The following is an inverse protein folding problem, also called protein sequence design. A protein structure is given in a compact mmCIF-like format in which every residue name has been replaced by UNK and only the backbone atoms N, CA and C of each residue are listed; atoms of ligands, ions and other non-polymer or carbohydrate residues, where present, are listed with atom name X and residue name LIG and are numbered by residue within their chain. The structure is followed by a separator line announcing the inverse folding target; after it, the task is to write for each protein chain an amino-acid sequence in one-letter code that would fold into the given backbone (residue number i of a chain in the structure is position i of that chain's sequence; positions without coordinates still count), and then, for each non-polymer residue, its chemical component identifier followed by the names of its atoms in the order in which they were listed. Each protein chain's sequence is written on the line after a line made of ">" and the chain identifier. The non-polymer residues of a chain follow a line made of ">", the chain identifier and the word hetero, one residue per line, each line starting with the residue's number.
data_IF_688945633859
#
_entry.id   IF_688945633859
#
_cell.length_a   1.000
_cell.length_b   1.000
_cell.length_c   1.000
_cell.angle_alpha   90.00
_cell.angle_beta   90.00
_cell.angle_gamma   90.00
#
_symmetry.space_group_name_H-M   'P 1'
#
loop_
_entity.id
_entity.type
_entity.pdbx_description
1 polymer ?
#
# COMPACT_ATOMS: atom_id res chain seq x y z
N UNK A 1 0.58 -14.15 -5.00
CA UNK A 1 1.03 -12.58 -4.93
C UNK A 1 2.46 -12.93 -4.79
N UNK A 2 2.26 -13.41 -3.81
CA UNK A 2 3.71 -13.38 -2.53
C UNK A 2 4.85 -14.49 -3.80
N UNK A 3 3.84 -16.02 -3.83
CA UNK A 3 4.61 -16.59 -5.15
C UNK A 3 5.24 -15.72 -6.21
N UNK A 4 4.40 -15.26 -7.10
CA UNK A 4 4.94 -14.42 -8.40
C UNK A 4 6.06 -13.58 -8.02
N UNK A 5 6.07 -12.84 -6.81
CA UNK A 5 7.10 -12.00 -6.10
C UNK A 5 8.21 -12.26 -6.12
N UNK A 6 8.20 -14.18 -5.62
CA UNK A 6 9.71 -15.05 -4.89
C UNK A 6 9.72 -15.62 -6.80
N UNK A 7 9.17 -16.16 -7.46
CA UNK A 7 9.70 -16.31 -8.90
C UNK A 7 10.18 -15.42 -9.78
N UNK A 8 9.90 -14.34 -9.28
CA UNK A 8 10.47 -12.98 -10.24
C UNK A 8 11.93 -12.85 -9.57
N UNK A 9 12.02 -12.83 -8.39
CA UNK A 9 13.15 -12.40 -7.79
C UNK A 9 14.42 -13.64 -7.52
N UNK A 10 13.66 -14.97 -7.38
CA UNK A 10 14.77 -16.09 -7.15
C UNK A 10 15.46 -16.80 -8.40
N UNK A 11 14.48 -16.77 -9.54
CA UNK A 11 14.87 -16.66 -11.11
C UNK A 11 15.53 -15.69 -11.35
N UNK A 12 16.31 -14.46 -10.77
CA UNK A 12 17.53 -13.58 -10.74
C UNK A 12 18.46 -13.43 -9.62
N UNK A 13 18.73 -14.70 -9.13
CA UNK A 13 19.83 -15.68 -8.21
C UNK A 13 19.37 -14.81 -6.74
N UNK A 14 18.36 -14.43 -6.08
CA UNK A 14 18.24 -14.00 -4.91
C UNK A 14 17.04 -14.33 -4.02
N UNK A 15 17.52 -14.74 -2.66
CA UNK A 15 17.06 -14.97 -1.78
C UNK A 15 16.09 -13.72 -1.26
N UNK A 16 15.69 -13.17 -1.68
CA UNK A 16 14.60 -11.96 -1.33
C UNK A 16 12.84 -12.71 -0.77
N UNK A 17 12.32 -12.56 -0.07
CA UNK A 17 11.74 -13.93 0.56
C UNK A 17 10.12 -12.66 0.94
N UNK A 18 9.09 -12.46 0.14
CA UNK A 18 8.14 -11.85 0.44
C UNK A 18 7.20 -12.38 1.43
N UNK A 19 7.01 -11.55 2.36
CA UNK A 19 6.26 -11.47 3.41
C UNK A 19 4.93 -11.16 3.09
N UNK A 20 3.29 -11.68 3.82
CA UNK A 20 2.03 -11.97 3.48
C UNK A 20 1.36 -11.78 4.41
N UNK A 21 0.18 -11.21 5.07
CA UNK A 21 -0.23 -11.20 5.69
C UNK A 21 -1.19 -11.02 5.40
N UNK A 22 -2.07 -12.25 5.75
CA UNK A 22 -3.57 -11.73 5.64
C UNK A 22 -4.49 -12.11 6.41
N UNK A 23 -5.42 -11.13 6.61
CA UNK A 23 -6.52 -11.41 7.47
C UNK A 23 -7.57 -12.32 7.50
N UNK A 24 -8.23 -13.13 8.71
CA UNK A 24 -9.09 -14.05 8.02
C UNK A 24 -10.50 -13.74 8.31
N UNK A 25 -10.55 -12.54 9.00
CA UNK A 25 -11.29 -11.47 10.08
C UNK A 25 -11.89 -10.32 8.99
N UNK A 26 -13.21 -10.62 8.81
CA UNK A 26 -13.86 -9.42 7.92
C UNK A 26 -13.71 -8.25 8.63
N UNK A 27 -13.57 -7.01 8.21
CA UNK A 27 -13.38 -5.75 8.32
C UNK A 27 -14.43 -5.29 9.25
N UNK A 28 -15.66 -5.45 9.12
CA UNK A 28 -16.77 -5.20 10.11
C UNK A 28 -16.54 -5.51 11.09
N UNK A 29 -16.18 -6.61 11.44
CA UNK A 29 -15.78 -7.05 13.20
C UNK A 29 -14.54 -6.35 13.67
N UNK A 30 -13.23 -6.39 12.90
CA UNK A 30 -12.23 -5.16 13.17
C UNK A 30 -11.46 -4.80 12.07
N UNK A 31 -11.43 -3.31 11.75
CA UNK A 31 -10.93 -3.04 10.74
C UNK A 31 -9.26 -2.56 11.30
N UNK A 32 -8.45 -3.65 10.97
CA UNK A 32 -7.23 -3.44 11.38
C UNK A 32 -6.60 -2.40 10.20
N UNK A 33 -6.89 -1.73 9.41
CA UNK A 33 -6.52 -0.73 8.74
C UNK A 33 -7.02 0.99 9.17
N UNK A 34 -7.27 0.81 10.49
CA UNK A 34 -7.79 1.92 11.54
C UNK A 34 -6.68 2.10 12.63
N UNK A 35 -6.85 3.42 12.55
CA UNK A 35 -5.61 3.81 14.16
C UNK A 35 -6.86 3.56 15.78
N UNK A 36 -6.49 2.58 16.15
CA UNK A 36 -7.15 2.38 16.97
C UNK A 36 -7.50 3.29 18.15
N UNK A 37 -6.52 4.26 18.38
CA UNK A 37 -6.44 5.39 19.40
C UNK A 37 -7.20 6.39 18.83
N UNK A 38 -7.53 6.46 17.75
CA UNK A 38 -8.27 7.71 17.00
C UNK A 38 -9.35 7.42 16.91
N UNK A 39 -9.77 5.80 16.97
CA UNK A 39 -11.47 5.63 16.61
C UNK A 39 -12.34 5.29 17.52
N UNK A 40 -11.35 6.23 18.88
CA UNK A 40 -12.55 6.45 20.01
C UNK A 40 -12.87 7.63 19.65
N UNK A 41 -12.77 8.62 18.56
CA UNK A 41 -13.10 10.15 18.41
C UNK A 41 -14.08 10.40 17.60
N UNK A 42 -13.52 9.42 15.95
CA UNK A 42 -14.11 10.09 14.82
C UNK A 42 -15.17 9.05 14.23
N UNK A 43 -15.29 7.86 14.99
CA UNK A 43 -16.60 7.03 14.44
C UNK A 43 -17.97 6.54 15.62
N UNK A 44 -18.01 7.45 16.69
CA UNK A 44 -19.47 7.82 17.06
C UNK A 44 -20.58 7.46 16.02
N UNK A 45 -20.21 7.01 15.10
CA UNK A 45 -21.96 6.85 14.28
C UNK A 45 -22.64 5.81 15.17
N UNK A 46 -23.77 6.16 15.78
CA UNK A 46 -24.54 5.26 16.38
C UNK A 46 -25.23 4.00 15.73
N UNK A 47 -25.65 2.97 16.08
CA UNK A 47 -25.70 1.96 15.92
C UNK A 47 -27.21 1.74 15.22
N UNK A 48 -27.52 2.85 14.33
CA UNK A 48 -28.90 3.04 13.87
C UNK A 48 -29.60 1.74 13.11
N UNK A 49 -29.38 0.39 13.88
CA UNK A 49 -30.06 -1.02 14.03
C UNK A 49 -31.11 -0.87 14.97
N UNK A 50 -31.94 -1.30 14.35
CA UNK A 50 -33.00 -1.45 15.45
C UNK A 50 -33.04 -2.30 16.13
N UNK A 51 -32.94 -2.25 17.87
CA UNK A 51 -32.82 -3.24 18.62
C UNK A 51 -30.94 -3.22 19.23
N UNK A 52 -30.19 -2.58 18.44
CA UNK A 52 -28.69 -2.41 18.64
C UNK A 52 -28.33 -1.75 19.96
N UNK A 53 -28.29 -2.60 21.13
CA UNK A 53 -28.09 -2.16 22.40
C UNK A 53 -26.30 -1.77 22.63
N UNK A 54 -26.19 -0.25 23.39
CA UNK A 54 -24.58 -0.22 23.60
C UNK A 54 -23.26 -1.41 23.88
N UNK A 55 -23.84 -2.51 24.69
CA UNK A 55 -23.36 -3.54 24.82
C UNK A 55 -23.17 -4.75 23.71
N UNK A 56 -24.05 -4.56 23.23
CA UNK A 56 -24.27 -5.36 21.92
C UNK A 56 -23.55 -4.81 20.11
N UNK A 57 -22.99 -3.56 20.51
CA UNK A 57 -22.24 -2.40 19.33
C UNK A 57 -21.15 -3.43 18.87
N UNK A 58 -21.36 -4.23 18.20
CA UNK A 58 -20.14 -4.83 17.07
C UNK A 58 -19.44 -3.44 16.56
N UNK A 59 -19.08 -2.50 17.50
CA UNK A 59 -18.47 -1.40 16.96
C UNK A 59 -16.96 -1.95 16.59
N UNK A 60 -16.14 -1.65 15.42
CA UNK A 60 -15.34 -1.98 14.52
C UNK A 60 -13.93 -2.19 15.01
N UNK A 61 -13.98 -1.19 15.91
CA UNK A 61 -12.71 -0.76 16.93
C UNK A 61 -13.38 -0.81 18.18
N UNK A 62 -14.10 -1.22 19.06
CA UNK A 62 -14.76 -0.96 20.62
C UNK A 62 -13.80 -1.20 21.69
N UNK A 63 -13.22 -0.67 22.36
CA UNK A 63 -12.19 -0.63 22.97
C UNK A 63 -12.76 -1.46 23.99
N UNK A 64 -13.48 -2.07 24.96
CA UNK A 64 -14.49 -2.95 25.67
C UNK A 64 -13.92 -4.28 25.48
N UNK A 65 -14.25 -4.30 23.34
CA UNK A 65 -13.98 -5.64 23.42
C UNK A 65 -12.54 -6.53 23.69
N UNK A 66 -11.84 -6.92 24.44
CA UNK A 66 -10.33 -7.41 24.55
C UNK A 66 -10.11 -8.53 23.68
N UNK A 67 -11.48 -9.12 22.71
CA UNK A 67 -10.64 -10.07 21.74
C UNK A 67 -10.76 -9.14 20.38
N UNK A 68 -11.15 -8.02 20.20
CA UNK A 68 -11.11 -7.28 19.39
C UNK A 68 -9.51 -6.21 19.11
N UNK A 69 -9.36 -6.04 20.69
CA UNK A 69 -8.20 -5.01 20.64
C UNK A 69 -6.85 -6.32 20.71
N UNK A 70 -6.98 -7.92 21.08
CA UNK A 70 -6.12 -9.00 20.84
C UNK A 70 -6.03 -9.07 19.57
N UNK A 71 -6.75 -9.04 18.51
CA UNK A 71 -6.75 -9.27 17.30
C UNK A 71 -5.78 -8.11 16.54
N UNK A 72 -6.30 -6.84 16.81
CA UNK A 72 -5.91 -5.85 16.27
C UNK A 72 -4.32 -5.70 17.01
N UNK A 73 -3.64 -5.47 17.93
CA UNK A 73 -2.34 -6.14 18.60
C UNK A 73 -1.59 -6.96 17.92
N UNK A 74 -2.01 -8.41 18.09
CA UNK A 74 -1.37 -8.93 17.18
C UNK A 74 -1.26 -8.99 15.67
N UNK A 75 -1.89 -8.51 14.79
CA UNK A 75 -2.35 -8.32 13.60
C UNK A 75 -0.77 -7.10 13.59
N UNK A 76 -0.92 -5.89 14.21
CA UNK A 76 0.01 -4.60 14.23
C UNK A 76 1.08 -5.40 14.71
N UNK A 77 1.69 -6.36 15.61
CA UNK A 77 2.68 -6.75 16.06
C UNK A 77 3.70 -7.32 15.43
N UNK A 78 3.05 -8.62 14.18
CA UNK A 78 3.42 -9.09 13.04
C UNK A 78 3.86 -8.49 11.75
N UNK A 79 3.25 -7.43 11.68
CA UNK A 79 3.34 -6.41 10.62
C UNK A 79 4.85 -5.89 11.25
N UNK A 80 4.85 -5.03 12.03
CA UNK A 80 5.98 -4.57 13.02
C UNK A 80 7.25 -5.17 12.94
N UNK A 81 7.20 -6.47 13.36
CA UNK A 81 7.94 -8.07 13.32
C UNK A 81 8.48 -7.66 11.93
N UNK A 82 7.42 -8.18 10.80
CA UNK A 82 8.14 -8.21 9.29
C UNK A 82 8.39 -6.80 8.86
N UNK A 83 8.06 -6.00 9.21
CA UNK A 83 8.81 -5.05 9.00
C UNK A 83 10.56 -4.92 9.56
N UNK A 84 10.37 -5.29 10.60
CA UNK A 84 11.55 -4.73 11.62
C UNK A 84 12.75 -6.09 10.80
N UNK A 85 12.49 -7.00 10.44
CA UNK A 85 13.49 -8.55 10.02
C UNK A 85 13.33 -7.83 8.48
N UNK A 86 12.41 -7.01 7.80
CA UNK A 86 12.97 -6.71 6.43
C UNK A 86 14.05 -5.36 6.39
N UNK A 87 13.82 -4.59 7.43
CA UNK A 87 14.80 -3.78 7.81
C UNK A 87 16.42 -4.07 7.64
N UNK A 88 16.54 -5.03 9.05
CA UNK A 88 17.56 -6.11 9.44
C UNK A 88 18.42 -6.64 8.64
N UNK A 89 17.26 -7.17 7.74
CA UNK A 89 18.34 -8.46 7.04
C UNK A 89 18.36 -7.50 5.02
N UNK A 90 17.99 -6.29 5.00
CA UNK A 90 18.19 -6.10 3.94
C UNK A 90 18.47 -4.64 3.86
N UNK A 91 18.23 -3.73 4.90
CA UNK A 91 18.25 -2.21 4.92
C UNK A 91 17.19 -1.46 4.28
N UNK A 92 16.69 -2.04 3.46
CA UNK A 92 15.38 -1.33 2.51
C UNK A 92 14.13 -2.06 2.26
N UNK A 93 13.18 -1.53 2.00
CA UNK A 93 12.49 -2.74 1.38
C UNK A 93 10.78 -1.54 1.47
N UNK A 94 9.77 -2.55 0.69
CA UNK A 94 8.40 -2.26 0.00
C UNK A 94 7.51 -2.75 1.04
N UNK A 95 6.38 -1.78 1.60
CA UNK A 95 4.80 -2.01 2.14
C UNK A 95 4.37 -1.94 1.27
N UNK A 96 3.51 -3.27 1.03
CA UNK A 96 2.10 -2.93 -0.14
C UNK A 96 0.48 -3.26 1.01
N UNK A 97 -0.13 -2.18 1.01
CA UNK A 97 -1.58 -2.55 1.55
C UNK A 97 -2.53 -3.08 0.57
N UNK A 98 -3.07 -4.10 0.32
CA UNK A 98 -3.47 -4.28 -1.09
C UNK A 98 -5.18 -4.66 -0.70
N UNK A 99 -5.97 -3.63 -1.48
CA UNK A 99 -7.25 -3.81 -1.23
C UNK A 99 -8.07 -3.33 -2.12
N UNK A 100 -9.28 -4.04 -2.63
CA UNK A 100 -10.43 -3.63 -3.28
C UNK A 100 -11.23 -2.98 -3.31
N UNK A 101 -11.48 -2.19 -4.61
CA UNK A 101 -12.31 -0.93 -5.06
C UNK A 101 -13.35 -1.66 -5.82
N UNK A 102 -14.61 -0.74 -5.32
CA UNK A 102 -16.12 -1.04 -6.40
C UNK A 102 -15.88 -0.92 -7.38
N UNK A 103 -17.41 -1.20 -8.59
CA UNK A 103 -17.28 -1.84 -9.40
C UNK A 103 -16.87 -0.48 -10.75
N UNK A 104 -17.49 0.94 -10.15
CA UNK A 104 -17.10 2.22 -10.74
C UNK A 104 -16.19 2.60 -10.77
N UNK A 105 -15.04 1.55 -10.48
CA UNK A 105 -13.83 1.83 -10.95
C UNK A 105 -13.01 1.20 -12.26
N UNK A 106 -12.54 1.31 -12.83
CA UNK A 106 -11.70 0.94 -13.80
C UNK A 106 -10.23 0.95 -14.47
N UNK A 107 -9.30 2.07 -12.76
CA UNK A 107 -7.99 1.34 -12.96
C UNK A 107 -7.76 1.21 -11.78
N UNK A 108 -6.41 1.18 -11.61
CA UNK A 108 -6.24 0.68 -10.06
C UNK A 108 -5.86 2.18 -9.29
N UNK A 109 -5.76 2.55 -7.78
CA UNK A 109 -5.55 3.84 -7.54
C UNK A 109 -4.45 3.04 -6.15
N UNK A 110 -3.59 4.22 -6.57
CA UNK A 110 -2.60 3.97 -5.65
C UNK A 110 -2.14 5.10 -4.68
N UNK A 111 -2.32 4.89 -3.28
CA UNK A 111 -2.68 5.53 -1.78
C UNK A 111 -1.16 5.80 -1.69
N UNK A 112 -0.67 7.24 -1.76
CA UNK A 112 1.02 7.56 -1.53
C UNK A 112 0.92 8.25 0.22
N UNK A 113 -0.37 8.30 0.83
CA UNK A 113 -0.71 8.95 2.44
C UNK A 113 -0.99 10.74 1.44
N UNK A 114 -0.88 10.74 0.07
CA UNK A 114 -1.46 12.33 -0.20
C UNK A 114 -2.64 12.47 -0.49
N UNK A 115 -3.33 13.29 -0.24
CA UNK A 115 -4.95 13.86 -1.06
C UNK A 115 -4.76 14.04 -2.47
N UNK A 116 -5.79 14.05 -2.95
CA UNK A 116 -5.57 14.29 -4.81
C UNK A 116 -5.30 15.78 -4.83
N UNK A 117 -5.77 16.39 -3.92
CA UNK A 117 -5.48 17.79 -3.83
C UNK A 117 -4.32 18.27 -4.24
N UNK A 118 -3.21 17.18 -3.04
CA UNK A 118 -1.81 17.60 -3.12
C UNK A 118 -0.96 16.99 -4.26
N UNK A 119 -1.40 16.03 -5.08
CA UNK A 119 -1.14 15.83 -6.21
C UNK A 119 -1.22 16.41 -7.57
N UNK A 120 -1.47 17.50 -7.22
CA UNK A 120 -1.72 18.71 -8.04
C UNK A 120 -0.88 19.81 -7.47
N UNK A 121 -0.34 20.06 -6.46
CA UNK A 121 0.24 20.91 -5.68
C UNK A 121 1.92 20.82 -5.88
N UNK A 122 2.51 21.91 -6.36
CA UNK A 122 3.91 21.66 -6.90
C UNK A 122 4.92 21.81 -6.04
N UNK A 123 4.39 22.60 -4.76
CA UNK A 123 4.82 22.69 -3.44
C UNK A 123 5.13 21.22 -2.66
N UNK A 124 4.35 20.53 -2.67
CA UNK A 124 3.98 19.09 -1.70
C UNK A 124 4.97 18.24 -2.13
N UNK A 125 4.22 18.24 -4.13
CA UNK A 125 4.99 16.98 -4.77
C UNK A 125 6.57 17.46 -5.00
N UNK A 126 7.49 18.75 -3.99
CA UNK A 126 8.42 18.56 -3.98
C UNK A 126 9.41 18.65 -2.33
N UNK A 127 8.17 17.68 -1.60
CA UNK A 127 8.77 17.54 -0.03
C UNK A 127 8.99 16.41 -0.34
N UNK A 128 9.76 15.19 -0.04
CA UNK A 128 9.85 13.92 -0.27
C UNK A 128 9.33 13.23 1.23
N UNK A 129 9.61 13.91 2.32
CA UNK A 129 8.77 13.61 3.87
C UNK A 129 7.17 13.67 3.84
N UNK A 130 6.65 14.30 2.84
CA UNK A 130 4.97 14.29 2.87
C UNK A 130 4.23 13.23 2.21
N UNK A 131 4.84 12.29 1.53
CA UNK A 131 4.74 10.76 1.10
C UNK A 131 5.07 9.46 1.47
N UNK A 132 4.57 8.40 1.68
CA UNK A 132 4.73 7.33 2.05
C UNK A 132 5.54 6.73 0.96
N UNK A 133 6.29 6.92 0.42
CA UNK A 133 7.54 6.36 -0.44
C UNK A 133 8.74 7.11 -0.47
N UNK A 134 9.03 8.05 0.96
CA UNK A 134 9.85 9.23 0.90
C UNK A 134 11.30 9.10 0.65
N UNK A 135 11.89 7.35 1.34
CA UNK A 135 12.76 6.56 0.69
C UNK A 135 13.46 6.75 -1.12
N UNK A 136 12.60 6.28 -1.61
CA UNK A 136 12.23 6.71 -3.22
C UNK A 136 12.10 8.30 -3.69
N UNK A 137 11.29 8.77 -3.07
CA UNK A 137 11.09 10.64 -3.26
C UNK A 137 12.84 11.15 -3.12
N UNK A 138 13.53 10.45 -1.69
CA UNK A 138 14.66 11.28 -1.62
C UNK A 138 15.62 11.17 -2.88
N UNK A 139 15.75 9.88 -2.87
CA UNK A 139 16.56 9.58 -3.86
C UNK A 139 16.21 9.39 -5.52
N UNK A 140 15.65 10.14 -5.81
CA UNK A 140 15.07 10.52 -6.85
C UNK A 140 15.63 11.73 -7.87
N UNK A 141 16.56 10.91 -9.09
CA UNK A 141 17.29 11.75 -10.09
C UNK A 141 16.05 12.91 -10.73
N UNK A 142 15.21 12.41 -11.24
CA UNK A 142 14.11 13.62 -11.65
C UNK A 142 13.07 14.26 -10.51
N UNK A 143 13.32 14.18 -9.20
CA UNK A 143 12.60 14.66 -8.28
C UNK A 143 11.76 13.78 -7.45
N UNK A 144 10.74 14.16 -6.29
CA UNK A 144 10.07 13.41 -5.58
C UNK A 144 9.25 13.01 -6.46
N UNK A 145 7.69 14.02 -7.58
CA UNK A 145 6.77 14.20 -7.98
C UNK A 145 7.27 13.11 -8.97
N UNK A 146 8.50 12.48 -9.58
CA UNK A 146 8.73 11.83 -10.59
C UNK A 146 8.35 10.29 -10.01
N UNK A 147 8.39 9.59 -9.00
CA UNK A 147 8.29 8.77 -7.97
C UNK A 147 6.65 8.39 -8.10
N UNK A 148 6.37 9.07 -8.04
CA UNK A 148 4.49 9.16 -8.13
C UNK A 148 3.85 8.89 -9.48
N UNK A 149 4.09 9.89 -10.11
CA UNK A 149 3.33 9.68 -11.61
C UNK A 149 4.57 9.78 -12.90
N UNK A 150 5.68 9.78 -12.70
CA UNK A 150 6.69 10.20 -13.85
C UNK A 150 7.23 8.66 -14.57
N UNK A 151 8.23 8.23 -15.51
CA UNK A 151 8.52 7.51 -16.27
C UNK A 151 8.57 5.99 -15.77
N UNK A 152 9.27 6.08 -14.36
CA UNK A 152 9.87 5.29 -13.24
C UNK A 152 8.68 5.15 -11.90
N UNK A 153 7.86 6.07 -11.84
CA UNK A 153 6.51 5.25 -10.90
C UNK A 153 6.11 4.32 -11.05
N UNK A 154 5.77 4.04 -9.68
CA UNK A 154 4.82 2.53 -9.57
C UNK A 154 3.53 1.55 -10.63
N UNK A 155 2.81 3.73 -11.14
CA UNK A 155 2.16 3.14 -11.77
C UNK A 155 2.49 3.32 -13.29
N UNK A 156 3.52 3.81 -13.59
CA UNK A 156 4.05 3.97 -14.75
C UNK A 156 4.50 2.15 -15.02
N UNK A 157 4.81 1.48 -14.33
CA UNK A 157 5.38 0.12 -14.25
C UNK A 157 3.80 -0.88 -14.30
N UNK A 158 3.36 -0.79 -13.36
CA UNK A 158 1.90 -1.42 -13.87
C UNK A 158 1.10 -1.29 -14.68
N UNK A 159 1.31 0.07 -15.11
CA UNK A 159 0.23 0.09 -16.83
C UNK A 159 0.67 -0.50 -17.77
N UNK A 160 2.67 -0.53 -18.02
CA UNK A 160 3.52 -1.38 -18.88
C UNK A 160 3.31 -2.19 -18.71
N UNK A 161 3.01 -2.91 -17.25
CA UNK A 161 2.75 -4.52 -17.71
C UNK A 161 1.14 -4.94 -17.64
N UNK A 162 0.45 -3.74 -18.36
CA UNK A 162 -1.14 -4.45 -18.75
C UNK A 162 -2.28 -3.97 -17.87
N UNK A 163 -2.08 -3.38 -16.21
CA UNK A 163 -2.64 -2.69 -14.96
C UNK A 163 -2.56 -1.28 -15.12
N UNK A 164 -3.64 -0.43 -16.10
CA UNK A 164 -4.00 0.79 -15.98
C UNK A 164 -3.96 1.12 -14.29
N UNK A 165 -3.39 2.35 -14.03
CA UNK A 165 -3.26 2.67 -12.90
C UNK A 165 -3.38 4.07 -12.59
N UNK A 166 -3.58 5.14 -11.52
CA UNK A 166 -3.39 6.22 -10.94
C UNK A 166 -3.28 6.51 -9.51
N UNK A 167 -2.01 7.12 -8.97
CA UNK A 167 -1.21 7.91 -10.20
C UNK A 167 -0.12 7.48 -10.67
N UNK A 168 -0.07 7.78 -12.60
CA UNK A 168 0.67 7.36 -13.43
C UNK A 168 1.29 8.25 -14.59
N UNK A 169 2.25 8.50 -15.14
CA UNK A 169 2.25 9.53 -16.74
C UNK A 169 0.70 9.89 -16.90
N UNK A 170 -0.03 8.38 -17.73
CA UNK A 170 -1.03 8.65 -18.12
C UNK A 170 -2.01 8.76 -17.82
N UNK A 171 -2.14 8.86 -15.96
CA UNK A 171 -3.50 9.50 -15.31
C UNK A 171 -2.58 10.01 -14.04
N UNK A 172 -2.12 11.08 -14.29
CA UNK A 172 -1.12 11.62 -12.90
C UNK A 172 -2.00 12.13 -11.84
N UNK A 173 -3.40 12.10 -11.66
CA UNK A 173 -4.38 12.92 -11.04
C UNK A 173 -5.28 11.93 -11.03
N UNK A 174 -5.96 11.55 -9.88
CA UNK A 174 -6.59 10.92 -9.75
C UNK A 174 -7.84 11.31 -10.28
N UNK A 175 -9.08 11.09 -10.47
CA UNK A 175 -10.74 11.08 -10.69
C UNK A 175 -10.99 11.77 -12.20
N UNK A 176 -9.54 11.81 -12.75
CA UNK A 176 -10.35 12.43 -14.53
C UNK A 176 -10.15 10.85 -15.15
N UNK A 177 -11.66 10.71 -16.23
CA UNK A 177 -11.59 9.99 -17.39
C UNK A 177 -10.32 9.25 -18.02
N UNK A 178 -10.22 8.12 -18.15
CA UNK A 178 -11.15 7.11 -17.94
C UNK A 178 -11.68 6.44 -16.45
N UNK A 179 -10.23 6.84 -15.50
CA UNK A 179 -9.82 6.18 -14.16
C UNK A 179 -11.35 6.50 -13.26
N UNK A 180 -12.01 7.91 -13.37
CA UNK A 180 -13.06 7.79 -13.00
C UNK A 180 -13.69 9.32 -13.34
N UNK A 181 -15.14 9.72 -13.17
CA UNK A 181 -15.44 11.21 -13.70
C UNK A 181 -15.34 11.68 -11.98
N UNK A 182 -14.65 12.68 -12.28
CA UNK A 182 -14.95 13.90 -10.67
C UNK A 182 -15.98 14.45 -10.71
N UNK A 183 -16.91 14.68 -11.61
CA UNK A 183 -18.07 15.22 -11.36
C UNK A 183 -19.19 14.26 -10.51
N UNK A 184 -18.30 12.62 -10.60
CA UNK A 184 -19.50 11.86 -9.66
C UNK A 184 -19.14 12.29 -7.84
N UNK A 185 -19.91 12.46 -7.42
CA UNK A 185 -19.91 12.58 -6.27
C UNK A 185 -20.07 11.93 -5.12
N UNK A 186 -19.52 10.26 -5.82
CA UNK A 186 -19.61 9.12 -5.11
C UNK A 186 -18.40 8.51 -5.74
N UNK A 187 -17.48 9.64 -6.36
CA UNK A 187 -15.83 9.38 -6.90
C UNK A 187 -15.31 9.46 -5.06
N UNK A 188 -14.41 8.38 -5.04
CA UNK A 188 -13.13 9.16 -3.36
C UNK A 188 -12.12 8.22 -4.40
N UNK A 189 -10.67 9.06 -4.32
CA UNK A 189 -9.52 8.83 -4.04
C UNK A 189 -8.94 8.06 -2.86
N UNK A 190 -8.82 7.27 -2.44
CA UNK A 190 -7.76 6.23 -1.92
C UNK A 190 -6.22 6.61 -1.50
N UNK A 191 -6.06 7.24 -0.62
CA UNK A 191 -5.02 8.41 -0.60
C UNK A 191 -4.11 7.51 0.65
N UNK A 192 -4.51 6.45 0.70
CA UNK A 192 -3.39 5.11 1.85
C UNK A 192 -4.17 5.68 2.96
N UNK A 193 -3.95 4.35 3.68
CA UNK A 193 -4.87 4.05 4.86
C UNK A 193 -3.82 3.76 6.36
N UNK A 194 -4.44 3.46 7.29
CA UNK A 194 -3.65 3.75 8.40
C UNK A 194 -2.64 2.79 7.99
N UNK A 195 -2.47 1.84 8.08
CA UNK A 195 -1.40 0.66 7.83
C UNK A 195 -0.31 1.02 6.66
N UNK A 196 -0.70 1.79 6.03
CA UNK A 196 0.40 2.17 4.94
C UNK A 196 1.10 3.29 5.49
N UNK A 197 0.24 4.62 6.39
CA UNK A 197 0.86 5.86 6.66
C UNK A 197 1.81 5.13 8.12
N UNK A 198 1.52 4.28 8.72
CA UNK A 198 1.96 3.95 10.17
C UNK A 198 3.29 2.70 9.64
N UNK A 199 3.28 1.84 8.79
CA UNK A 199 4.27 1.06 8.48
C UNK A 199 5.10 1.45 7.29
N UNK A 200 4.92 2.88 6.56
CA UNK A 200 5.89 3.58 5.77
C UNK A 200 6.77 4.29 6.28
N UNK A 201 5.92 5.12 7.80
CA UNK A 201 7.05 6.24 8.58
C UNK A 201 8.13 5.36 8.91
N UNK A 202 8.82 6.34 8.81
CA UNK A 202 10.48 6.27 9.19
C UNK A 202 10.85 6.37 10.88
N UNK A 203 11.09 5.44 11.32
CA UNK A 203 11.95 5.15 12.61
C UNK A 203 13.65 6.00 11.51
N UNK A 204 15.06 5.83 12.50
CA UNK A 204 16.03 6.65 12.09
C UNK A 204 16.62 5.90 11.52
N UNK A 205 16.30 4.68 11.31
CA UNK A 205 17.56 3.48 11.02
C UNK A 205 17.08 2.12 9.99
N UNK A 206 15.96 2.46 9.33
CA UNK A 206 15.55 1.66 8.13
C UNK A 206 14.98 2.49 6.78
N UNK A 207 14.81 1.89 5.23
CA UNK A 207 14.61 2.32 4.41
C UNK A 207 13.79 1.60 3.78
N UNK A 208 12.37 2.06 4.47
CA UNK A 208 10.98 1.50 3.65
C UNK A 208 9.68 2.40 3.32
N UNK A 209 9.63 2.10 2.18
CA UNK A 209 8.45 2.50 1.49
C UNK A 209 7.37 2.12 1.71
N UNK A 210 6.02 2.44 1.24
CA UNK A 210 4.98 1.83 1.05
C UNK A 210 4.03 2.58 0.34
N UNK A 211 2.89 1.88 0.49
CA UNK A 211 1.81 2.49 -0.68
C UNK A 211 0.60 1.72 -0.77
N UNK A 212 -0.12 2.04 -0.91
CA UNK A 212 -1.97 1.55 -0.95
C UNK A 212 -2.09 1.21 -2.49
N UNK A 213 -2.74 -0.50 -2.82
CA UNK A 213 -3.25 -0.62 -3.91
C UNK A 213 -5.00 -0.53 -3.74
N UNK A 214 -5.83 0.24 -4.16
CA UNK A 214 -6.89 -0.04 -4.61
C UNK A 214 -7.25 -1.01 -6.38
N UNK A 215 -7.54 -1.93 -5.73
CA UNK A 215 -8.16 -2.90 -7.16
C UNK A 215 -9.59 -2.74 -7.71
N UNK A 216 -9.48 -2.74 -8.66
CA UNK A 216 -11.15 -2.72 -9.56
C UNK A 216 -11.49 -3.95 -9.14
N UNK A 217 -12.64 -4.09 -9.41
CA UNK A 217 -13.59 -5.33 -9.87
C UNK A 217 -13.34 -6.24 -10.52
N UNK A 218 -12.89 -5.86 -12.19
CA UNK A 218 -12.29 -6.44 -12.98
C UNK A 218 -11.28 -6.93 -12.60
N UNK A 219 -10.32 -6.72 -12.21
CA UNK A 219 -9.03 -7.24 -12.24
C UNK A 219 -8.77 -8.18 -11.02
N UNK A 220 -9.90 -8.10 -10.13
CA UNK A 220 -9.60 -9.47 -8.84
C UNK A 220 -10.86 -10.52 -8.99
N UNK A 221 -11.60 -10.33 -10.17
CA UNK A 221 -12.73 -11.80 -10.84
C UNK A 221 -11.63 -13.00 -11.47
N UNK A 222 -12.00 -14.04 -11.43
CA UNK A 222 -10.82 -14.94 -11.50
C UNK A 222 -10.07 -15.11 -12.78
N UNK A 223 -10.93 -14.27 -14.05
CA UNK A 223 -10.31 -14.45 -15.45
C UNK A 223 -9.11 -13.45 -15.43
N UNK A 224 -8.71 -12.61 -14.13
CA UNK A 224 -7.78 -11.69 -14.64
C UNK A 224 -7.07 -11.85 -13.23
N UNK A 225 -7.46 -12.36 -12.00
CA UNK A 225 -6.67 -12.34 -10.93
C UNK A 225 -5.31 -13.25 -10.86
N UNK A 226 -4.75 -14.05 -11.63
CA UNK A 226 -3.56 -14.19 -11.86
C UNK A 226 -2.78 -13.06 -13.02
N UNK A 227 -3.14 -12.63 -14.25
CA UNK A 227 -2.50 -11.62 -14.48
C UNK A 227 -2.23 -10.76 -14.00
N UNK A 228 -3.42 -10.26 -13.12
CA UNK A 228 -3.03 -9.00 -12.16
C UNK A 228 -1.74 -9.37 -11.08
N UNK A 229 -1.93 -10.23 -10.37
CA UNK A 229 -1.17 -10.95 -9.62
C UNK A 229 0.35 -10.64 -10.57
N UNK A 230 0.49 -11.17 -11.30
CA UNK A 230 1.85 -11.30 -12.59
C UNK A 230 2.36 -10.28 -12.66
N UNK A 231 1.25 -8.55 -13.03
CA UNK A 231 1.34 -7.50 -13.34
C UNK A 231 2.11 -6.62 -12.30
N UNK A 232 1.21 -7.05 -10.79
CA UNK A 232 1.95 -6.64 -9.47
C UNK A 232 3.11 -7.10 -9.06
N UNK A 233 3.72 -8.00 -9.45
CA UNK A 233 4.79 -8.70 -9.02
C UNK A 233 5.57 -8.19 -9.75
N UNK A 234 5.60 -7.93 -10.91
CA UNK A 234 6.55 -7.21 -11.90
C UNK A 234 7.14 -6.06 -11.62
N UNK A 235 5.97 -5.33 -11.34
CA UNK A 235 6.22 -3.64 -11.06
C UNK A 235 6.49 -3.83 -9.73
N UNK A 236 6.26 -4.64 -8.36
CA UNK A 236 7.42 -4.40 -7.41
C UNK A 236 8.91 -4.69 -7.22
N UNK A 237 8.93 -6.02 -8.48
CA UNK A 237 9.85 -5.99 -8.74
C UNK A 237 11.08 -4.82 -9.26
N UNK A 238 10.33 -4.22 -10.17
CA UNK A 238 10.89 -3.43 -11.26
C UNK A 238 11.23 -1.56 -10.22
N UNK A 239 10.29 -1.41 -9.46
CA UNK A 239 9.94 -0.21 -8.08
C UNK A 239 11.46 -0.78 -7.36
N UNK A 240 11.51 -1.95 -7.07
CA UNK A 240 12.84 -2.19 -6.03
C UNK A 240 13.68 -2.03 -6.86
N UNK A 241 13.82 -2.32 -8.11
CA UNK A 241 15.54 -2.04 -9.33
C UNK A 241 15.51 -0.76 -9.02
N UNK A 242 14.31 0.24 -9.33
CA UNK A 242 14.75 1.48 -9.80
C UNK A 242 14.83 2.47 -8.20
N UNK A 243 14.27 2.57 -7.33
CA UNK A 243 14.44 3.01 -6.05
C UNK A 243 15.27 2.66 -5.43
N UNK A 244 15.10 1.31 -4.63
CA UNK A 244 16.21 0.83 -3.54
C UNK A 244 17.08 0.61 -4.23
N UNK A 245 18.44 0.86 -3.96
CA UNK A 245 19.67 0.15 -4.12
C UNK A 245 19.92 -1.06 -3.60
N UNK A 246 18.86 -1.99 -3.75
CA UNK A 246 18.59 -3.32 -3.29
C UNK A 246 20.18 -3.58 -4.17
N UNK A 247 21.21 -4.08 -3.28
CA UNK A 247 22.56 -4.13 -3.96
C UNK A 247 22.16 -5.64 -4.82
N UNK A 248 21.70 -6.02 -5.97
CA UNK A 248 21.24 -7.02 -6.23
C UNK A 248 23.12 -7.73 -6.61
N UNK A 249 23.95 -7.56 -6.36
CA UNK A 249 25.34 -7.60 -6.92
C UNK A 249 26.53 -7.81 -5.75
N UNK A 250 26.23 -7.49 -4.47
CA UNK A 250 26.61 -7.77 -3.13
C UNK A 250 26.57 -8.84 -2.12
N UNK A 251 26.89 -10.02 -2.88
CA UNK A 251 26.53 -11.26 -1.83
C UNK A 251 27.56 -12.29 -2.45
N UNK A 252 28.55 -12.33 -2.51
CA UNK A 252 29.95 -12.84 -2.86
C UNK A 252 30.87 -13.05 -1.52
N UNK A 253 30.76 -11.98 -0.44
CA UNK A 253 31.52 -11.92 0.50
C UNK A 253 30.98 -12.07 2.03
N UNK A 254 30.07 -12.22 2.09
CA UNK A 254 29.62 -12.65 3.63
C UNK A 254 29.26 -14.16 4.08
N UNK A 255 29.31 -15.28 2.88
CA UNK A 255 29.67 -16.63 3.35
C UNK A 255 30.16 -17.47 2.71
N UNK A 256 31.88 -17.48 3.45
CA UNK A 256 32.46 -18.93 3.83
C UNK A 256 32.76 -19.07 4.95
N UNK A 257 32.61 -20.27 5.66
CA UNK A 257 33.00 -20.68 6.99
C UNK A 257 34.73 -20.23 6.69
#
# INVERSE_FOLDING_TARGET
>A
LAFEIHAHLSGRGRQFVPWMLVTRIHRSKVDLNRNFALCQDEHRRPCNRPGCRPEHCHCVLCPSSNFALAIYHGYHALLADARMLMGRQWGAGLYLDLHGIGSDYTVCQLGYGLQASALQDRKILQDPLLCTIATAARNSPEGPQAVMNGGHSFGAMLSAAGLPCTPSPQFPIPGQKPCADRSNPKYQYFTGGYCVRHYAQRPAEDLVDGLQLELPSAMRKPQALRTSAQSIAQAVVQWLQAHHAVSLRKWHTLCRP
#
